data_IF_109870271012
#
_entry.id   IF_109870271012
#
_cell.length_a   1.000
_cell.length_b   1.000
_cell.length_c   1.000
_cell.angle_alpha   90.00
_cell.angle_beta   90.00
_cell.angle_gamma   90.00
#
_symmetry.space_group_name_H-M   'P 1'
#
loop_
_entity.id
_entity.type
_entity.pdbx_description
1 polymer ?
#
# COMPACT_ATOMS: atom_id res chain seq x y z
N UNK A 1 27.84 -11.74 -5.95
CA UNK A 1 26.05 -12.14 -5.79
C UNK A 1 25.94 -11.99 -4.12
N UNK A 2 25.18 -10.45 -3.90
CA UNK A 2 24.44 -10.26 -3.00
C UNK A 2 23.28 -11.44 -2.49
N UNK A 3 23.52 -12.23 -1.71
CA UNK A 3 22.33 -13.39 -1.59
C UNK A 3 21.22 -12.24 -0.95
N UNK A 4 19.95 -12.75 -2.02
CA UNK A 4 18.51 -12.40 -1.87
C UNK A 4 18.12 -12.83 -0.29
N UNK A 5 18.43 -13.82 0.24
CA UNK A 5 18.33 -14.36 1.56
C UNK A 5 18.88 -13.41 2.51
N UNK A 6 20.09 -13.13 2.81
CA UNK A 6 20.67 -11.72 3.51
C UNK A 6 19.86 -10.64 3.42
N UNK A 7 19.98 -10.46 2.06
CA UNK A 7 19.25 -8.56 2.18
C UNK A 7 17.61 -9.38 3.06
N UNK A 8 16.74 -10.17 2.50
CA UNK A 8 15.33 -10.47 3.54
C UNK A 8 15.40 -10.17 4.90
N UNK A 9 16.74 -11.36 5.15
CA UNK A 9 16.91 -11.31 7.31
C UNK A 9 17.41 -9.85 7.64
N UNK A 10 17.83 -9.43 6.68
CA UNK A 10 18.74 -7.53 7.48
C UNK A 10 16.95 -6.70 7.23
N UNK A 11 16.30 -6.58 6.13
CA UNK A 11 15.30 -5.85 6.04
C UNK A 11 14.03 -6.38 7.39
N UNK A 12 13.88 -7.67 7.34
CA UNK A 12 13.33 -8.22 8.53
C UNK A 12 13.24 -7.79 9.93
N UNK A 13 14.36 -8.03 9.84
CA UNK A 13 15.42 -7.33 11.36
C UNK A 13 15.31 -6.02 11.83
N UNK A 14 15.05 -5.30 10.46
CA UNK A 14 15.19 -3.61 10.76
C UNK A 14 14.02 -3.53 11.01
N UNK A 15 13.02 -3.84 10.42
CA UNK A 15 11.78 -3.81 10.55
C UNK A 15 11.05 -4.47 11.64
N UNK A 16 11.15 -5.27 12.48
CA UNK A 16 11.31 -6.17 13.17
C UNK A 16 9.82 -7.16 12.95
N UNK A 17 9.93 -7.46 11.70
CA UNK A 17 9.33 -8.58 10.96
C UNK A 17 9.54 -10.14 11.15
N UNK A 18 8.46 -10.76 11.12
CA UNK A 18 8.71 -12.39 11.13
C UNK A 18 9.75 -12.96 9.51
N UNK A 19 9.45 -11.99 8.18
CA UNK A 19 10.03 -12.18 7.09
C UNK A 19 10.24 -11.25 6.34
N UNK A 20 10.64 -11.42 4.94
CA UNK A 20 10.82 -10.31 4.14
C UNK A 20 10.72 -11.11 2.29
N UNK A 21 9.59 -10.49 1.96
CA UNK A 21 9.75 -11.28 0.42
C UNK A 21 10.23 -9.88 -0.18
N UNK A 22 11.43 -10.04 -1.59
CA UNK A 22 12.26 -9.21 -2.68
C UNK A 22 10.95 -9.48 -4.03
N UNK A 23 10.83 -8.30 -4.69
CA UNK A 23 10.12 -8.41 -5.36
C UNK A 23 10.99 -7.60 -6.70
N UNK A 24 10.27 -7.62 -7.92
CA UNK A 24 11.16 -6.93 -8.94
C UNK A 24 11.35 -5.60 -8.85
N UNK A 25 10.06 -5.26 -8.81
CA UNK A 25 9.59 -3.12 -8.52
C UNK A 25 9.03 -3.13 -7.10
N UNK A 26 9.00 -1.53 -7.07
CA UNK A 26 8.17 -0.93 -5.88
C UNK A 26 6.65 -1.13 -6.18
N UNK A 27 6.63 -1.05 -7.41
CA UNK A 27 4.62 -1.20 -8.37
C UNK A 27 4.45 -2.89 -8.09
N UNK A 28 5.54 -4.22 -8.11
CA UNK A 28 4.64 -5.26 -7.72
C UNK A 28 5.30 -5.42 -6.05
N UNK A 29 5.94 -4.46 -5.29
CA UNK A 29 5.74 -4.80 -3.77
C UNK A 29 4.17 -4.25 -3.36
N UNK A 30 3.93 -2.92 -3.72
CA UNK A 30 2.25 -2.48 -3.79
C UNK A 30 1.38 -3.66 -3.81
N UNK A 31 1.43 -3.72 -5.02
CA UNK A 31 0.65 -5.14 -5.26
C UNK A 31 0.22 -6.10 -4.51
N UNK A 32 1.12 -6.79 -4.08
CA UNK A 32 1.45 -8.27 -3.25
C UNK A 32 0.80 -7.49 -1.95
N UNK A 33 1.36 -6.56 -1.88
CA UNK A 33 0.85 -6.18 -0.42
C UNK A 33 -0.52 -6.12 0.10
N UNK A 34 -1.04 -5.19 -1.10
CA UNK A 34 -2.62 -5.48 -1.39
C UNK A 34 -3.38 -6.68 -1.50
N UNK A 35 -2.76 -7.45 -2.08
CA UNK A 35 -3.08 -8.90 -2.67
C UNK A 35 -2.93 -9.80 -1.38
N UNK A 36 -1.88 -9.82 -0.29
CA UNK A 36 -2.20 -10.41 0.89
C UNK A 36 -2.97 -9.81 1.73
N UNK A 37 -4.00 -9.17 2.03
CA UNK A 37 -5.10 -8.94 2.37
C UNK A 37 -6.01 -8.41 1.92
N UNK A 38 -6.23 -8.00 0.59
CA UNK A 38 -8.13 -8.09 0.01
C UNK A 38 -8.12 -9.14 -1.15
N UNK A 39 -8.90 -9.06 -1.59
CA UNK A 39 -9.38 -9.94 -2.51
C UNK A 39 -10.79 -9.32 -2.92
N UNK A 40 -10.93 -10.08 -4.38
CA UNK A 40 -12.60 -9.25 -4.82
C UNK A 40 -13.38 -9.11 -3.70
N UNK A 41 -13.95 -7.92 -4.25
CA UNK A 41 -15.41 -7.37 -3.60
C UNK A 41 -15.15 -6.51 -2.37
N UNK A 42 -13.48 -6.79 -1.72
CA UNK A 42 -12.98 -5.98 -0.62
C UNK A 42 -12.54 -4.52 -0.98
N UNK A 43 -12.52 -3.87 0.20
CA UNK A 43 -11.97 -1.98 -0.70
C UNK A 43 -10.81 -2.02 0.46
N UNK A 44 -10.16 -0.94 -0.08
CA UNK A 44 -8.52 -0.31 0.89
C UNK A 44 -9.47 1.15 0.87
N UNK A 45 -8.74 1.92 1.98
CA UNK A 45 -9.27 3.07 2.10
C UNK A 45 -7.59 3.76 1.86
N UNK A 46 -7.08 5.10 1.21
CA UNK A 46 -5.72 5.01 0.53
C UNK A 46 -5.83 6.52 0.87
N UNK A 47 -4.70 7.33 1.32
CA UNK A 47 -4.05 8.54 1.24
C UNK A 47 -4.48 8.96 -0.58
N UNK A 48 -4.77 9.90 -0.66
CA UNK A 48 -4.73 10.96 -2.19
C UNK A 48 -3.48 11.06 -2.39
N UNK A 49 -2.12 11.47 -1.35
CA UNK A 49 -0.78 11.64 -1.50
C UNK A 49 -0.02 10.43 -2.14
N UNK A 50 -0.16 9.74 -3.27
CA UNK A 50 0.35 9.06 -3.59
C UNK A 50 1.45 9.25 -4.53
N UNK A 51 2.96 8.25 -4.79
CA UNK A 51 3.51 8.38 -6.19
C UNK A 51 2.31 7.78 -7.36
N UNK A 52 2.60 8.87 -8.43
CA UNK A 52 1.55 8.47 -10.01
C UNK A 52 1.48 7.20 -9.66
N UNK A 53 2.52 6.80 -9.83
CA UNK A 53 1.96 4.92 -10.69
C UNK A 53 1.76 4.35 -9.60
N UNK A 54 1.46 4.84 -8.51
CA UNK A 54 0.55 3.58 -7.26
C UNK A 54 -0.57 4.40 -7.54
N UNK A 55 -0.95 5.67 -7.84
CA UNK A 55 -2.27 6.08 -8.33
C UNK A 55 -2.95 4.98 -9.49
N UNK A 56 -2.12 4.90 -10.68
CA UNK A 56 -2.25 4.16 -11.94
C UNK A 56 -2.64 2.35 -11.26
N UNK A 57 -1.56 2.33 -10.27
CA UNK A 57 -1.87 0.55 -10.16
C UNK A 57 -3.35 0.56 -9.33
N UNK A 58 -3.70 1.20 -8.44
CA UNK A 58 -5.05 1.59 -7.97
C UNK A 58 -6.12 1.58 -8.56
N UNK A 59 -6.14 3.04 -9.41
CA UNK A 59 -6.96 3.25 -10.37
C UNK A 59 -7.45 1.81 -11.36
N UNK A 60 -6.42 1.65 -12.18
CA UNK A 60 -6.09 0.71 -13.55
C UNK A 60 -6.23 -0.97 -13.00
N UNK A 61 -5.37 -1.53 -12.20
CA UNK A 61 -5.12 -2.68 -11.87
C UNK A 61 -5.82 -3.10 -10.75
N UNK A 62 -5.79 -3.16 -10.12
CA UNK A 62 -6.68 -3.32 -8.71
C UNK A 62 -7.82 -3.46 -8.91
N UNK A 63 -8.37 -2.34 -9.85
CA UNK A 63 -9.79 -2.05 -10.49
C UNK A 63 -10.40 -3.22 -11.02
N UNK A 64 -9.34 -3.69 -11.90
CA UNK A 64 -10.12 -5.13 -12.83
C UNK A 64 -9.59 -6.32 -11.84
N UNK A 65 -9.54 -6.00 -11.01
CA UNK A 65 -9.13 -7.17 -9.69
C UNK A 65 -10.44 -7.34 -8.89
N UNK A 66 -11.01 -6.57 -9.06
CA UNK A 66 -12.55 -6.58 -8.44
C UNK A 66 -12.21 -5.31 -6.99
N UNK A 67 -10.98 -5.07 -6.63
CA UNK A 67 -10.86 -4.48 -5.64
C UNK A 67 -10.93 -3.13 -5.54
N UNK A 68 -11.80 -2.15 -5.10
CA UNK A 68 -11.92 -0.96 -4.72
C UNK A 68 -11.01 0.23 -3.89
N UNK A 69 -10.93 0.76 -4.44
CA UNK A 69 -9.77 1.47 -3.75
C UNK A 69 -10.50 3.02 -3.48
N UNK A 70 -10.26 3.57 -2.14
CA UNK A 70 -11.01 4.55 -1.64
C UNK A 70 -10.15 5.61 -1.00
N UNK A 71 -10.45 6.91 -1.41
CA UNK A 71 -9.20 7.97 -1.62
C UNK A 71 -10.01 8.87 -0.51
N UNK A 72 -8.77 8.89 0.79
CA UNK A 72 -9.11 10.30 1.76
C UNK A 72 -8.28 10.88 1.75
N UNK A 73 -8.59 12.28 2.64
CA UNK A 73 -7.91 13.38 2.31
C UNK A 73 -6.76 13.09 3.69
N UNK A 74 -5.39 12.73 3.45
CA UNK A 74 -4.49 12.76 4.16
C UNK A 74 -4.43 13.58 5.85
N UNK A 75 -4.99 14.53 5.62
CA UNK A 75 -4.36 15.71 6.66
C UNK A 75 -5.40 15.39 7.90
N UNK A 76 -6.33 14.73 8.36
CA UNK A 76 -6.80 14.28 9.01
C UNK A 76 -7.32 12.61 9.10
N UNK A 77 -6.96 12.35 10.49
CA UNK A 77 -6.92 10.28 10.19
C UNK A 77 -8.49 10.10 9.89
N UNK A 78 -9.00 10.67 10.67
CA UNK A 78 -10.86 10.85 10.84
C UNK A 78 -11.40 10.55 9.69
N UNK A 79 -10.39 11.21 8.51
CA UNK A 79 -11.58 11.10 7.04
C UNK A 79 -10.98 9.79 6.48
N UNK A 80 -10.44 9.18 6.88
CA UNK A 80 -10.09 7.60 6.62
C UNK A 80 -11.51 6.74 6.91
N UNK A 81 -11.68 7.12 8.21
CA UNK A 81 -13.05 6.68 9.13
C UNK A 81 -14.29 6.66 7.81
N UNK A 82 -14.80 7.87 7.29
CA UNK A 82 -15.66 8.02 6.55
C UNK A 82 -15.87 7.30 5.68
N UNK A 83 -14.91 6.33 5.25
CA UNK A 83 -14.94 5.63 4.10
C UNK A 83 -14.94 3.90 4.43
N UNK A 84 -14.83 3.78 5.99
CA UNK A 84 -14.93 2.40 6.30
C UNK A 84 -16.07 1.65 6.01
N UNK A 85 -16.37 0.37 6.00
CA UNK A 85 -17.15 -0.52 6.04
C UNK A 85 -16.90 -1.90 5.97
N UNK A 86 -17.40 -3.07 5.92
CA UNK A 86 -17.43 -4.30 6.37
C UNK A 86 -16.07 -4.98 5.94
N UNK A 87 -16.22 -4.29 4.20
CA UNK A 87 -15.21 -5.07 3.24
C UNK A 87 -14.09 -4.14 3.32
N UNK A 88 -13.77 -3.43 4.42
CA UNK A 88 -12.40 -2.56 4.36
C UNK A 88 -11.30 -3.21 4.97
N UNK A 89 -10.28 -3.61 4.10
CA UNK A 89 -9.61 -4.53 4.92
C UNK A 89 -7.76 -3.87 5.01
N UNK A 90 -7.86 -2.64 4.93
CA UNK A 90 -6.78 -1.96 5.47
C UNK A 90 -6.76 -0.34 5.12
N UNK A 91 -5.68 0.32 4.88
CA UNK A 91 -5.26 1.85 4.90
C UNK A 91 -3.84 1.79 4.40
N UNK A 92 -3.96 2.44 3.33
CA UNK A 92 -2.64 2.60 2.57
C UNK A 92 -2.49 4.16 2.43
N UNK A 93 -0.64 4.48 2.49
CA UNK A 93 -0.20 6.03 2.61
C UNK A 93 1.44 5.50 2.48
N UNK A 94 1.55 6.47 1.12
CA UNK A 94 3.18 6.92 1.85
C UNK A 94 3.83 8.17 2.63
N UNK A 95 4.76 7.60 3.71
CA UNK A 95 5.43 8.40 4.83
C UNK A 95 5.58 9.65 4.21
N UNK A 96 6.78 10.08 2.90
CA UNK A 96 6.78 11.14 2.28
C UNK A 96 6.42 11.14 1.07
N UNK A 97 5.15 11.35 0.33
CA UNK A 97 4.87 11.26 -1.42
C UNK A 97 5.18 12.04 -2.38
N UNK A 98 5.38 11.73 -3.40
CA UNK A 98 5.80 12.33 -4.44
C UNK A 98 4.34 12.91 -4.80
N UNK A 99 4.25 13.95 -5.48
CA UNK A 99 5.23 15.18 -5.46
C UNK A 99 5.47 16.20 -4.38
N UNK A 100 4.79 15.90 -3.20
CA UNK A 100 4.12 16.76 -2.37
C UNK A 100 4.67 16.86 -1.12
N UNK A 101 5.25 15.57 -0.80
CA UNK A 101 6.14 15.51 -0.13
C UNK A 101 5.32 15.57 1.46
N UNK A 102 4.24 16.02 2.01
CA UNK A 102 3.47 15.91 2.80
C UNK A 102 3.69 14.67 3.93
N UNK A 103 4.19 14.91 5.30
CA UNK A 103 4.38 13.80 5.78
C UNK A 103 3.17 13.21 5.97
N UNK A 104 2.91 11.77 5.96
CA UNK A 104 1.56 10.82 6.42
C UNK A 104 1.42 10.72 8.04
N UNK A 105 0.18 11.80 8.72
CA UNK A 105 -0.34 11.61 9.97
C UNK A 105 0.15 10.22 10.46
#
# INVERSE_FOLDING_TARGET
>A
MVNEDTIKKRIAALEGGLACLTVASGQTASLFSVLNVAQAGDNIVSSTDLYGGTVSLFTHTLSKLGIEIRYADPKDPKNFEKFIDDKTRAFYGETLPNPYLRVFP
#
